data_IF_181944148920
#
_entry.id   IF_181944148920
#
_cell.length_a   1.000
_cell.length_b   1.000
_cell.length_c   1.000
_cell.angle_alpha   90.00
_cell.angle_beta   90.00
_cell.angle_gamma   90.00
#
_symmetry.space_group_name_H-M   'P 1'
#
loop_
_entity.id
_entity.type
_entity.pdbx_description
1 polymer ?
#
# COMPACT_ATOMS: atom_id res chain seq x y z
N UNK A 1 23.73 -9.72 -6.72
CA UNK A 1 22.67 -10.15 -6.50
C UNK A 1 22.00 -11.04 -7.11
N UNK A 2 21.11 -11.86 -6.80
CA UNK A 2 20.03 -12.88 -7.89
C UNK A 2 19.28 -12.14 -8.62
N UNK A 3 18.87 -12.24 -9.85
CA UNK A 3 17.40 -11.50 -10.31
C UNK A 3 16.10 -12.04 -9.21
N UNK A 4 16.04 -12.90 -8.75
CA UNK A 4 14.75 -13.53 -7.90
C UNK A 4 14.93 -12.07 -6.63
N UNK A 5 16.09 -12.06 -6.06
CA UNK A 5 16.15 -11.11 -5.19
C UNK A 5 16.09 -9.77 -5.09
N UNK A 6 16.81 -9.15 -6.37
CA UNK A 6 15.90 -8.19 -7.05
C UNK A 6 14.81 -7.81 -7.15
N UNK A 7 14.10 -8.54 -7.84
CA UNK A 7 12.28 -8.79 -8.34
C UNK A 7 11.78 -8.79 -6.63
N UNK A 8 12.01 -9.36 -5.90
CA UNK A 8 11.80 -9.34 -4.79
C UNK A 8 12.08 -7.98 -3.92
N UNK A 9 13.14 -7.18 -4.12
CA UNK A 9 13.35 -5.99 -3.64
C UNK A 9 12.49 -5.26 -4.32
N UNK A 10 12.07 -5.18 -5.95
CA UNK A 10 11.77 -4.07 -6.42
C UNK A 10 10.11 -3.87 -6.60
N UNK A 11 9.42 -5.04 -6.40
CA UNK A 11 8.03 -5.56 -5.98
C UNK A 11 7.93 -4.89 -4.45
N UNK A 12 8.30 -5.07 -3.62
CA UNK A 12 8.68 -4.32 -1.71
C UNK A 12 8.47 -2.95 -2.08
N UNK A 13 9.67 -2.47 -2.73
CA UNK A 13 9.51 -0.96 -2.94
C UNK A 13 8.85 -0.35 -3.56
N UNK A 14 8.37 -1.12 -4.97
CA UNK A 14 6.78 -0.47 -5.60
C UNK A 14 5.68 -0.66 -4.80
N UNK A 15 5.23 -1.14 -4.19
CA UNK A 15 3.83 -1.93 -3.44
C UNK A 15 3.79 -0.88 -2.78
N UNK A 16 4.92 -0.95 -1.55
CA UNK A 16 5.14 0.14 -0.45
C UNK A 16 4.97 1.69 -0.43
N UNK A 17 5.86 1.91 -1.96
CA UNK A 17 5.31 3.16 -2.69
C UNK A 17 4.17 3.71 -3.00
N UNK A 18 3.34 2.89 -3.82
CA UNK A 18 1.98 2.92 -4.31
C UNK A 18 0.94 3.33 -2.77
N UNK A 19 1.13 2.08 -1.78
CA UNK A 19 0.35 1.94 -0.78
C UNK A 19 0.11 3.37 0.10
N UNK A 20 1.54 3.83 0.31
CA UNK A 20 2.04 4.88 1.46
C UNK A 20 1.26 6.30 0.63
N UNK A 21 1.23 6.64 -0.76
CA UNK A 21 1.03 7.57 -1.39
C UNK A 21 -0.52 7.37 -1.77
N UNK A 22 -1.28 5.91 -2.51
CA UNK A 22 -2.68 6.20 -1.84
C UNK A 22 -3.18 6.26 -0.82
N UNK A 23 -2.40 6.15 0.32
CA UNK A 23 -3.50 6.28 1.48
C UNK A 23 -2.96 7.42 2.06
N UNK A 24 -1.93 7.84 2.03
CA UNK A 24 -1.70 9.36 2.52
C UNK A 24 -2.15 10.76 1.56
N UNK A 25 -2.21 10.52 0.26
CA UNK A 25 -3.07 11.47 -0.56
C UNK A 25 -4.51 11.29 -0.78
N UNK A 26 -5.43 9.90 -0.54
CA UNK A 26 -7.11 9.78 -0.15
C UNK A 26 -6.95 10.19 0.92
N UNK A 27 -6.46 10.09 1.49
CA UNK A 27 -6.31 10.90 3.34
C UNK A 27 -6.81 12.38 3.13
N UNK A 28 -5.51 13.05 2.86
CA UNK A 28 -5.56 14.43 2.70
C UNK A 28 -6.59 15.23 1.88
N UNK A 29 -6.51 14.38 0.93
CA UNK A 29 -7.87 14.72 -0.57
C UNK A 29 -9.09 14.54 0.22
N UNK A 30 -9.65 13.72 0.81
CA UNK A 30 -11.22 13.11 1.05
C UNK A 30 -11.50 13.22 2.48
N UNK A 31 -10.77 13.31 3.32
CA UNK A 31 -11.18 13.47 5.12
C UNK A 31 -10.44 14.67 5.60
N UNK A 32 -9.46 15.37 5.21
CA UNK A 32 -8.87 16.60 6.13
C UNK A 32 -9.44 17.63 5.54
N UNK A 33 -9.85 18.74 6.28
CA UNK A 33 -10.13 20.18 6.23
C UNK A 33 -8.80 21.22 4.93
N UNK A 34 -9.41 21.65 4.11
CA UNK A 34 -8.08 22.05 3.11
C UNK A 34 -7.06 22.76 3.60
N UNK A 35 -7.12 23.49 4.63
CA UNK A 35 -5.77 24.40 5.00
C UNK A 35 -5.47 23.47 5.80
N UNK A 36 -5.75 22.62 6.97
CA UNK A 36 -4.64 21.67 7.34
C UNK A 36 -3.94 20.30 6.43
N UNK A 37 -4.58 20.51 5.55
CA UNK A 37 -4.46 19.32 4.43
C UNK A 37 -2.71 19.88 3.46
N UNK A 38 -3.17 21.34 3.56
CA UNK A 38 -2.23 21.97 2.83
C UNK A 38 -1.45 22.25 3.37
N UNK A 39 -1.34 22.51 4.79
CA UNK A 39 -0.30 22.59 5.99
C UNK A 39 0.72 21.20 5.84
N UNK A 40 -0.27 20.11 6.36
CA UNK A 40 0.27 18.80 6.10
C UNK A 40 1.34 18.34 5.32
N UNK A 41 0.52 18.42 3.69
CA UNK A 41 1.36 18.45 2.23
C UNK A 41 2.74 19.15 2.29
N UNK A 42 2.69 20.35 2.95
CA UNK A 42 3.80 21.15 2.74
C UNK A 42 4.38 20.29 3.61
N UNK A 43 4.38 20.05 4.89
CA UNK A 43 5.52 19.29 5.59
C UNK A 43 5.75 17.84 5.22
N UNK A 44 5.27 17.09 4.33
CA UNK A 44 5.31 16.12 3.72
C UNK A 44 6.24 16.13 2.43
N UNK A 45 6.39 16.94 1.97
CA UNK A 45 6.13 17.03 0.23
C UNK A 45 7.52 16.70 0.02
N UNK A 46 8.83 16.80 0.77
CA UNK A 46 9.99 16.03 0.61
C UNK A 46 9.61 14.70 0.37
N UNK A 47 9.48 13.67 1.67
CA UNK A 47 9.29 12.49 1.75
C UNK A 47 8.46 11.84 0.59
N UNK A 48 7.36 12.31 0.64
CA UNK A 48 6.59 12.18 -0.58
C UNK A 48 7.01 11.72 -2.50
N UNK A 49 7.59 13.08 -2.66
CA UNK A 49 8.67 13.41 -3.63
C UNK A 49 9.77 12.00 -3.60
N UNK A 50 10.35 11.37 -2.96
CA UNK A 50 10.98 10.44 -2.64
C UNK A 50 10.41 9.47 -3.17
N UNK A 51 9.46 9.28 -1.98
CA UNK A 51 8.25 8.01 -2.94
C UNK A 51 8.05 7.65 -3.68
N UNK A 52 7.14 8.85 -4.74
CA UNK A 52 7.37 9.19 -6.34
C UNK A 52 8.21 8.57 -6.71
N UNK A 53 9.20 8.98 -6.57
CA UNK A 53 10.65 8.81 -7.00
C UNK A 53 11.15 7.13 -7.29
N UNK A 54 10.70 6.68 -5.87
CA UNK A 54 11.16 5.45 -5.62
C UNK A 54 9.89 4.64 -6.92
N UNK A 55 8.39 5.40 -6.85
CA UNK A 55 7.46 4.25 -7.18
C UNK A 55 8.02 4.34 -9.07
N UNK A 56 8.55 5.49 -9.67
CA UNK A 56 8.90 5.55 -10.88
C UNK A 56 10.17 4.45 -11.30
N UNK A 57 11.16 4.96 -10.46
CA UNK A 57 12.44 3.72 -10.83
C UNK A 57 12.18 2.27 -10.61
N UNK A 58 11.20 1.61 -9.43
CA UNK A 58 10.82 0.88 -9.65
C UNK A 58 10.10 0.34 -10.28
N UNK A 59 9.25 0.97 -10.71
CA UNK A 59 8.51 0.67 -12.18
C UNK A 59 9.67 0.73 -13.53
N UNK A 60 10.34 1.65 -13.92
CA UNK A 60 10.98 1.60 -15.07
C UNK A 60 12.21 0.33 -15.14
N UNK A 61 12.98 -0.15 -13.45
CA UNK A 61 13.68 -1.27 -12.86
C UNK A 61 12.79 -2.71 -13.37
N UNK A 62 11.48 -2.73 -13.08
CA UNK A 62 11.02 -3.83 -13.07
C UNK A 62 10.79 -5.04 -14.28
N UNK A 63 10.86 -3.99 -15.53
CA UNK A 63 11.12 -4.51 -17.00
C UNK A 63 12.38 -5.38 -16.89
N UNK A 64 13.32 -4.81 -17.12
CA UNK A 64 14.88 -5.82 -17.05
C UNK A 64 15.36 -6.36 -15.98
N UNK A 65 14.43 -6.14 -15.11
CA UNK A 65 14.70 -7.07 -13.59
C UNK A 65 13.64 -8.35 -13.88
N UNK A 66 12.81 -8.20 -14.81
CA UNK A 66 11.76 -9.42 -15.03
C UNK A 66 11.98 -10.24 -15.85
N UNK A 67 13.05 -9.36 -16.62
CA UNK A 67 13.54 -10.27 -17.93
C UNK A 67 14.45 -10.80 -17.77
N UNK A 68 15.37 -10.32 -16.91
CA UNK A 68 16.49 -11.27 -16.09
C UNK A 68 16.23 -12.36 -14.85
N UNK A 69 15.15 -12.29 -14.45
CA UNK A 69 14.14 -13.15 -14.18
C UNK A 69 14.05 -14.67 -14.71
N UNK A 70 13.08 -14.40 -16.12
CA UNK A 70 12.77 -14.85 -16.61
C UNK A 70 14.03 -15.73 -17.46
N UNK A 71 15.06 -14.91 -18.27
CA UNK A 71 16.25 -15.26 -19.01
C UNK A 71 17.00 -15.96 -18.35
N UNK A 72 18.21 -16.20 -18.68
CA UNK A 72 19.54 -16.92 -18.41
C UNK A 72 20.47 -15.92 -16.97
N UNK A 73 19.51 -14.40 -16.56
CA UNK A 73 20.11 -14.06 -15.62
C UNK A 73 20.72 -12.54 -16.10
N UNK A 74 21.25 -11.57 -15.28
CA UNK A 74 21.14 -10.28 -15.80
C UNK A 74 22.17 -10.00 -16.82
N UNK A 75 22.33 -10.86 -18.16
CA UNK A 75 22.89 -10.84 -19.14
C UNK A 75 21.75 -10.19 -20.11
N UNK A 76 20.67 -11.10 -19.53
CA UNK A 76 19.26 -10.83 -20.57
C UNK A 76 18.60 -10.11 -19.93
N UNK A 77 19.31 -9.29 -19.05
CA UNK A 77 18.26 -8.33 -18.16
C UNK A 77 17.87 -6.49 -19.74
N UNK A 78 18.66 -6.95 -20.36
CA UNK A 78 18.37 -5.53 -21.53
C UNK A 78 18.51 -6.23 -23.10
N UNK A 79 18.31 -7.65 -22.99
CA UNK A 79 17.98 -7.65 -24.38
C UNK A 79 16.73 -7.61 -25.18
N UNK A 80 16.56 -6.79 -25.97
CA UNK A 80 15.65 -6.24 -26.81
C UNK A 80 14.91 -7.14 -27.09
N UNK A 81 14.93 -8.16 -27.80
CA UNK A 81 13.78 -9.20 -28.01
C UNK A 81 12.80 -9.56 -27.17
N UNK A 82 13.64 -10.22 -25.88
CA UNK A 82 13.29 -10.71 -24.98
C UNK A 82 12.04 -9.55 -23.66
N UNK A 83 12.83 -8.62 -23.89
CA UNK A 83 11.89 -7.17 -23.19
C UNK A 83 10.52 -7.06 -24.27
N UNK A 84 10.73 -7.28 -25.30
CA UNK A 84 9.88 -6.73 -26.44
C UNK A 84 8.57 -7.77 -26.21
N UNK A 85 9.00 -9.46 -25.89
CA UNK A 85 8.45 -10.30 -25.48
C UNK A 85 7.25 -9.92 -24.08
N UNK A 86 8.48 -10.06 -23.23
CA UNK A 86 7.65 -9.91 -21.62
C UNK A 86 6.68 -8.56 -22.10
N UNK A 87 6.85 -7.58 -22.73
CA UNK A 87 6.16 -6.24 -22.33
C UNK A 87 4.78 -6.93 -23.64
N UNK A 88 4.72 -7.79 -24.89
CA UNK A 88 3.68 -7.81 -25.57
C UNK A 88 2.91 -8.94 -25.31
N UNK A 89 4.09 -10.00 -25.38
CA UNK A 89 3.36 -11.46 -25.56
C UNK A 89 3.08 -11.76 -23.93
N UNK A 90 2.90 -11.28 -22.86
CA UNK A 90 3.04 -11.43 -21.05
C UNK A 90 1.72 -10.83 -20.97
N UNK A 91 0.88 -11.53 -19.39
CA UNK A 91 0.44 -10.39 -18.70
C UNK A 91 1.42 -9.87 -17.71
N UNK A 92 2.41 -9.82 -17.90
CA UNK A 92 3.25 -9.35 -16.70
C UNK A 92 3.33 -7.83 -17.53
N UNK A 93 3.57 -8.43 -18.72
CA UNK A 93 3.74 -6.91 -19.59
C UNK A 93 2.59 -6.04 -19.35
N UNK A 94 1.65 -6.45 -19.77
CA UNK A 94 0.42 -5.94 -19.34
C UNK A 94 0.63 -4.97 -18.45
N UNK A 95 0.83 -5.73 -17.04
CA UNK A 95 1.00 -4.84 -15.28
C UNK A 95 1.28 -3.93 -15.55
N UNK A 96 2.49 -4.12 -16.02
CA UNK A 96 4.01 -3.23 -16.11
C UNK A 96 3.58 -2.46 -17.21
N UNK A 97 2.72 -2.21 -18.07
CA UNK A 97 2.44 -1.46 -18.84
C UNK A 97 1.52 -0.38 -17.92
N UNK A 98 0.46 -0.89 -17.52
CA UNK A 98 -0.41 -0.36 -16.56
C UNK A 98 0.58 0.94 -15.44
N UNK A 99 0.95 -0.27 -14.68
CA UNK A 99 1.99 0.40 -13.39
C UNK A 99 2.54 2.06 -13.84
N UNK A 100 3.30 1.80 -15.58
CA UNK A 100 4.17 2.61 -16.25
C UNK A 100 3.53 4.18 -16.33
N UNK A 101 2.15 3.72 -16.90
CA UNK A 101 1.07 4.81 -16.98
C UNK A 101 0.39 5.39 -15.67
N UNK A 102 0.66 4.59 -14.97
CA UNK A 102 0.16 5.10 -13.05
C UNK A 102 1.74 5.78 -12.68
N UNK A 103 2.87 5.63 -13.03
CA UNK A 103 3.66 6.52 -12.81
C UNK A 103 3.81 7.93 -13.83
N UNK A 104 3.24 7.63 -15.13
CA UNK A 104 3.20 9.38 -15.98
C UNK A 104 2.55 9.94 -14.85
N UNK A 105 0.92 8.86 -14.66
CA UNK A 105 -0.03 10.03 -14.26
C UNK A 105 0.74 11.09 -12.72
N UNK A 106 1.51 9.87 -11.90
CA UNK A 106 1.47 10.61 -10.87
C UNK A 106 2.85 11.95 -10.89
N UNK A 107 3.77 12.04 -11.98
CA UNK A 107 4.56 12.69 -12.45
C UNK A 107 4.09 13.83 -13.17
N UNK A 108 3.25 13.83 -13.99
CA UNK A 108 2.05 14.95 -14.71
C UNK A 108 1.45 15.40 -13.32
N UNK A 109 1.08 14.96 -12.19
CA UNK A 109 0.32 15.55 -11.69
C UNK A 109 1.17 16.24 -10.55
N UNK A 110 2.65 16.38 -10.92
CA UNK A 110 3.71 17.67 -9.79
C UNK A 110 3.57 18.78 -10.97
N UNK A 111 2.58 18.67 -12.06
CA UNK A 111 2.73 19.68 -12.55
C UNK A 111 1.51 20.77 -12.84
N UNK A 112 0.86 20.11 -11.99
CA UNK A 112 -0.74 20.83 -11.70
C UNK A 112 -0.45 21.58 -10.24
N UNK A 113 -1.70 22.64 -10.18
CA UNK A 113 -1.51 23.61 -9.23
C UNK A 113 -1.58 22.56 -7.73
N UNK A 114 -0.79 23.14 -6.57
CA UNK A 114 -0.56 22.17 -5.41
C UNK A 114 -1.90 22.02 -4.86
N UNK A 115 -3.27 22.56 -5.20
CA UNK A 115 -4.93 22.08 -4.65
C UNK A 115 -5.14 20.63 -5.03
N UNK A 116 -4.36 20.32 -6.06
CA UNK A 116 -4.94 19.28 -7.02
C UNK A 116 -3.79 18.28 -7.39
N UNK A 117 -2.43 18.59 -6.69
CA UNK A 117 -1.34 17.85 -6.76
C UNK A 117 -1.51 16.26 -5.85
N UNK A 118 -2.36 16.34 -4.52
CA UNK A 118 -2.51 15.33 -3.94
C UNK A 118 -3.97 14.46 -3.96
N UNK A 119 -4.43 14.82 -5.48
CA UNK A 119 -6.25 14.59 -5.79
C UNK A 119 -5.61 13.37 -6.97
N UNK A 120 -4.38 13.97 -7.73
CA UNK A 120 -3.59 13.16 -8.74
C UNK A 120 -2.80 11.82 -8.44
N UNK A 121 -2.15 12.67 -7.52
CA UNK A 121 -1.09 11.60 -7.00
C UNK A 121 -2.08 10.76 -6.06
N UNK A 122 -3.24 10.76 -5.62
CA UNK A 122 -4.08 9.36 -5.32
C UNK A 122 -4.61 8.79 -6.20
N UNK A 123 -5.07 9.71 -7.71
CA UNK A 123 -5.81 8.59 -8.60
C UNK A 123 -4.56 7.83 -8.56
N UNK A 124 -3.48 8.39 -9.60
CA UNK A 124 -2.29 7.63 -9.75
C UNK A 124 -1.86 6.05 -8.90
N UNK A 125 -1.66 6.60 -7.59
CA UNK A 125 -1.09 5.87 -7.18
C UNK A 125 -2.25 4.46 -6.72
N UNK A 126 -3.26 4.96 -6.50
CA UNK A 126 -4.82 3.78 -6.66
C UNK A 126 -5.26 2.76 -7.89
N UNK A 127 -4.68 3.51 -9.39
CA UNK A 127 -4.28 2.77 -10.49
C UNK A 127 -3.55 2.18 -10.80
N UNK A 128 -2.34 2.68 -9.81
CA UNK A 128 -0.92 1.38 -10.08
C UNK A 128 -1.31 0.28 -8.86
N UNK A 129 -2.20 0.31 -7.47
CA UNK A 129 -2.24 -0.73 -6.68
C UNK A 129 -3.66 -1.41 -7.45
N UNK A 130 -4.49 -0.69 -8.06
CA UNK A 130 -5.43 -1.80 -9.02
C UNK A 130 -4.81 -2.38 -10.33
N UNK A 131 -3.68 -1.94 -10.53
CA UNK A 131 -3.26 -2.75 -11.70
C UNK A 131 -2.02 -4.15 -10.79
N UNK A 132 -1.77 -3.98 -9.85
CA UNK A 132 -1.28 -5.37 -9.81
C UNK A 132 -2.00 -6.33 -9.53
N UNK A 133 -3.22 -6.08 -9.44
CA UNK A 133 -4.28 -7.46 -10.06
C UNK A 133 -4.25 -8.32 -11.16
N UNK A 134 -3.85 -7.84 -11.99
CA UNK A 134 -3.92 -8.32 -13.17
C UNK A 134 -2.46 -9.40 -13.30
N UNK A 135 -1.96 -9.89 -12.41
CA UNK A 135 -0.75 -10.15 -12.53
C UNK A 135 -1.17 -10.85 -10.76
N UNK A 136 -0.61 -12.40 -10.50
CA UNK A 136 -0.52 -13.06 -9.32
C UNK A 136 -1.72 -14.35 -9.38
N UNK A 137 -2.18 -14.95 -8.01
CA UNK A 137 -3.28 -15.67 -8.30
C UNK A 137 -4.78 -15.17 -8.52
N UNK A 138 -4.59 -14.35 -9.12
CA UNK A 138 -5.84 -13.94 -9.36
C UNK A 138 -6.32 -14.24 -11.27
N UNK A 139 -4.92 -14.22 -11.71
CA UNK A 139 -4.95 -14.37 -13.15
C UNK A 139 -4.71 -15.79 -13.71
N UNK A 140 -4.77 -16.53 -12.29
CA UNK A 140 -4.40 -18.13 -12.66
C UNK A 140 -6.06 -19.01 -12.51
N UNK A 141 -7.32 -18.26 -12.05
CA UNK A 141 -8.56 -18.58 -12.88
C UNK A 141 -8.76 -18.15 -13.67
N UNK A 142 -10.02 -18.73 -14.52
CA UNK A 142 -10.63 -18.75 -15.49
C UNK A 142 -11.91 -18.11 -15.59
N UNK A 143 -12.82 -17.28 -16.56
CA UNK A 143 -13.91 -17.25 -16.16
C UNK A 143 -14.47 -15.96 -15.55
N UNK A 144 -15.67 -16.00 -15.09
CA UNK A 144 -16.52 -15.15 -13.90
C UNK A 144 -15.78 -14.66 -12.53
N UNK A 145 -15.06 -16.05 -11.92
CA UNK A 145 -14.04 -16.30 -10.52
C UNK A 145 -13.22 -15.64 -10.86
N UNK A 146 -12.31 -14.95 -11.89
CA UNK A 146 -10.82 -14.54 -12.15
C UNK A 146 -11.41 -13.05 -11.66
N UNK A 147 -12.27 -12.73 -12.28
CA UNK A 147 -13.30 -11.12 -12.17
C UNK A 147 -13.36 -10.79 -10.96
N UNK A 148 -14.01 -12.20 -10.28
CA UNK A 148 -14.28 -11.63 -8.73
C UNK A 148 -12.95 -11.82 -8.08
N UNK A 149 -11.99 -12.97 -7.99
CA UNK A 149 -10.62 -12.75 -7.47
C UNK A 149 -10.37 -11.53 -7.83
N UNK A 150 -10.12 -10.76 -8.64
CA UNK A 150 -9.40 -9.84 -9.30
C UNK A 150 -9.96 -8.36 -8.52
N UNK A 151 -11.81 -8.48 -8.74
CA UNK A 151 -11.68 -7.11 -7.83
C UNK A 151 -11.88 -7.26 -6.30
N UNK A 152 -11.62 -8.37 -5.34
CA UNK A 152 -11.48 -8.54 -4.32
C UNK A 152 -10.19 -8.41 -3.74
N UNK A 153 -9.17 -8.62 -4.92
CA UNK A 153 -7.54 -8.37 -4.48
C UNK A 153 -7.28 -6.66 -4.63
N UNK A 154 -7.94 -5.92 -5.49
CA UNK A 154 -7.76 -4.50 -5.99
C UNK A 154 -9.07 -3.89 -4.31
N UNK A 155 -9.66 -3.80 -4.41
CA UNK A 155 -10.19 -3.82 -2.93
C UNK A 155 -9.36 -4.15 -1.56
N UNK A 156 -8.79 -5.21 -1.75
CA UNK A 156 -8.08 -5.88 -0.59
C UNK A 156 -7.11 -4.86 -0.38
N UNK A 157 -6.11 -4.58 -1.63
CA UNK A 157 -5.11 -3.47 -1.79
C UNK A 157 -5.15 -1.91 -1.44
N UNK A 158 -6.03 -1.60 -2.07
CA UNK A 158 -6.96 -0.24 -2.10
C UNK A 158 -7.40 0.15 -0.36
N UNK A 159 -7.70 -0.82 0.32
CA UNK A 159 -8.03 -0.88 1.60
C UNK A 159 -6.95 -0.64 2.51
N UNK A 160 -5.95 -1.49 2.61
CA UNK A 160 -5.00 -1.88 3.12
C UNK A 160 -3.80 -0.74 3.07
N UNK A 161 -3.74 -0.37 1.68
CA UNK A 161 -2.93 0.46 1.44
C UNK A 161 -3.27 2.33 2.04
N UNK A 162 -5.10 1.94 1.83
CA UNK A 162 -6.15 3.09 2.89
C UNK A 162 -5.48 3.32 4.23
N UNK A 163 -5.34 2.14 5.13
CA UNK A 163 -5.59 2.43 6.16
C UNK A 163 -3.86 2.12 6.25
N UNK A 164 -3.28 1.86 6.10
CA UNK A 164 -1.51 2.09 6.24
C UNK A 164 -1.20 3.41 5.51
N UNK A 165 -1.28 3.70 4.47
CA UNK A 165 -0.88 5.11 4.03
C UNK A 165 -1.42 6.07 4.55
N UNK A 166 -2.69 6.39 5.34
CA UNK A 166 -3.77 7.34 5.91
C UNK A 166 -2.82 7.67 7.56
N UNK A 167 -1.53 6.54 8.31
CA UNK A 167 -0.73 7.16 8.94
C UNK A 167 -0.04 8.09 9.22
N UNK A 168 0.60 8.09 7.80
CA UNK A 168 1.67 8.61 7.58
C UNK A 168 1.49 10.33 7.39
N UNK A 169 0.44 10.88 6.64
CA UNK A 169 0.01 12.41 6.94
C UNK A 169 -0.64 12.57 8.31
N UNK A 170 -1.05 10.96 9.29
CA UNK A 170 -1.92 11.17 10.43
C UNK A 170 -0.71 11.80 11.52
N UNK A 171 0.58 11.48 11.74
CA UNK A 171 1.18 11.69 12.77
C UNK A 171 1.57 13.14 12.72
N UNK A 172 2.05 14.15 11.62
CA UNK A 172 1.53 15.26 11.39
C UNK A 172 0.34 16.08 12.18
N UNK A 173 -0.29 15.41 11.56
CA UNK A 173 -1.84 16.01 11.72
C UNK A 173 -1.87 15.99 13.82
N UNK A 174 -1.69 15.27 13.96
CA UNK A 174 -1.32 14.61 15.72
C UNK A 174 -0.46 15.95 16.14
N UNK A 175 0.80 16.22 15.52
CA UNK A 175 1.38 17.34 15.98
C UNK A 175 0.85 18.24 16.24
N UNK A 176 0.16 19.20 14.81
CA UNK A 176 -0.59 20.16 14.42
C UNK A 176 -1.91 20.10 15.69
N UNK A 177 -2.48 19.24 16.12
CA UNK A 177 -3.54 18.69 17.04
C UNK A 177 -3.36 19.34 18.56
N UNK A 178 -1.93 19.73 18.77
CA UNK A 178 -1.01 20.55 20.03
C UNK A 178 -1.52 21.51 20.03
N UNK A 179 -1.57 22.31 18.67
CA UNK A 179 -1.50 24.03 18.39
C UNK A 179 -3.14 24.25 18.52
N UNK A 180 -3.22 25.57 18.85
CA UNK A 180 -4.47 26.02 19.16
C UNK A 180 -5.10 26.65 17.95
N UNK A 181 -3.94 27.22 17.00
CA UNK A 181 -5.00 27.53 15.64
C UNK A 181 -5.40 26.58 15.02
N UNK A 182 -4.93 24.87 14.85
CA UNK A 182 -5.36 24.09 13.96
C UNK A 182 -6.07 23.19 14.83
N UNK A 183 -6.52 23.35 15.67
CA UNK A 183 -6.67 22.01 17.06
C UNK A 183 -8.38 21.61 16.49
N UNK A 184 -9.20 22.79 15.67
CA UNK A 184 -10.17 22.55 15.53
C UNK A 184 -10.34 21.78 14.47
N UNK A 185 -9.71 21.65 13.43
CA UNK A 185 -9.64 21.12 11.60
C UNK A 185 -8.86 19.54 12.26
N UNK A 186 -7.70 19.59 13.11
CA UNK A 186 -7.53 18.44 13.52
C UNK A 186 -8.36 17.63 14.28
N UNK A 187 -9.03 17.95 14.72
CA UNK A 187 -10.35 16.97 15.53
C UNK A 187 -10.86 16.51 14.55
N UNK A 188 -11.34 17.56 13.71
CA UNK A 188 -12.45 16.94 12.64
C UNK A 188 -11.79 15.86 11.88
N UNK A 189 -10.59 16.04 11.04
CA UNK A 189 -9.57 14.55 10.70
C UNK A 189 -9.53 13.33 11.14
N UNK A 190 -9.00 13.48 12.53
CA UNK A 190 -9.31 12.69 13.18
C UNK A 190 -10.42 11.81 13.65
N UNK A 191 -11.18 12.30 13.33
CA UNK A 191 -12.47 11.87 13.57
C UNK A 191 -13.11 10.86 12.40
N UNK A 192 -12.79 11.63 11.34
CA UNK A 192 -12.77 11.05 9.85
C UNK A 192 -11.96 10.10 9.57
N UNK A 193 -10.70 10.03 10.05
CA UNK A 193 -10.05 9.08 10.25
C UNK A 193 -10.15 7.89 10.95
N UNK A 194 -10.84 8.19 12.11
CA UNK A 194 -11.20 6.75 13.05
C UNK A 194 -12.41 6.16 12.37
N UNK A 195 -13.61 7.10 11.82
CA UNK A 195 -14.75 6.16 10.86
C UNK A 195 -14.65 5.45 9.86
N UNK A 196 -13.27 6.04 8.90
CA UNK A 196 -12.85 5.67 7.67
C UNK A 196 -12.06 4.52 8.08
N UNK A 197 -11.04 4.71 9.10
CA UNK A 197 -10.50 3.43 9.45
C UNK A 197 -11.23 2.23 10.36
N UNK A 198 -12.37 2.06 10.32
CA UNK A 198 -13.15 0.84 10.79
C UNK A 198 -13.41 0.11 9.51
N UNK A 199 -13.91 1.22 8.52
CA UNK A 199 -14.54 0.39 6.89
C UNK A 199 -13.24 -0.29 6.53
N UNK A 200 -12.23 0.61 6.75
CA UNK A 200 -10.91 -0.18 6.15
C UNK A 200 -10.35 -1.24 6.30
N UNK A 201 -10.49 -1.35 7.64
CA UNK A 201 -9.73 -3.03 8.59
C UNK A 201 -11.14 -3.67 8.56
N UNK A 202 -12.27 -3.86 8.15
CA UNK A 202 -13.17 -4.64 8.21
C UNK A 202 -13.03 -5.02 6.72
N UNK A 203 -13.15 -4.04 5.90
CA UNK A 203 -12.57 -4.15 4.08
C UNK A 203 -11.34 -5.32 4.14
N UNK A 204 -9.85 -4.94 4.76
CA UNK A 204 -9.28 -6.13 4.55
C UNK A 204 -9.22 -6.89 5.33
N UNK A 205 -10.27 -7.18 6.26
CA UNK A 205 -9.37 -8.44 6.99
C UNK A 205 -11.23 -9.41 5.97
N UNK A 206 -12.33 -8.99 5.82
CA UNK A 206 -13.32 -9.61 4.99
C UNK A 206 -12.57 -10.10 3.49
N UNK A 207 -12.18 -8.94 2.74
CA UNK A 207 -11.49 -9.52 1.29
C UNK A 207 -10.32 -10.42 1.21
N UNK A 208 -9.83 -10.27 2.33
CA UNK A 208 -8.57 -11.31 3.25
C UNK A 208 -8.73 -12.58 2.94
N UNK A 209 -9.73 -13.06 3.81
CA UNK A 209 -10.48 -14.27 4.09
C UNK A 209 -11.12 -14.37 2.63
N UNK A 210 -11.66 -14.16 1.72
CA UNK A 210 -12.21 -14.26 0.66
C UNK A 210 -10.68 -14.56 -0.02
N UNK A 211 -9.64 -13.78 -0.22
CA UNK A 211 -8.58 -14.16 -1.12
C UNK A 211 -7.61 -15.65 -0.60
N UNK A 212 -7.84 -16.02 0.89
CA UNK A 212 -7.13 -17.15 1.50
C UNK A 212 -8.08 -18.12 0.70
N UNK A 213 -9.42 -18.48 0.87
CA UNK A 213 -10.08 -18.95 0.13
C UNK A 213 -10.19 -19.22 -0.70
N UNK A 214 -10.56 -18.45 -1.83
CA UNK A 214 -9.99 -18.60 -3.42
C UNK A 214 -8.70 -18.94 -3.69
N UNK A 215 -7.83 -18.86 -3.07
CA UNK A 215 -5.92 -19.13 -3.66
C UNK A 215 -6.28 -20.97 -3.05
N UNK A 216 -6.21 -20.86 -1.68
CA UNK A 216 -6.23 -22.38 -0.87
C UNK A 216 -7.40 -23.21 -1.07
N UNK A 217 -8.71 -22.52 -0.85
CA UNK A 217 -9.77 -23.80 -1.09
C UNK A 217 -10.05 -24.39 0.65
N UNK A 218 -9.16 -23.78 1.52
CA UNK A 218 -8.89 -24.68 2.86
C UNK A 218 -7.95 -23.42 3.87
N UNK A 219 -8.10 -23.63 5.07
CA UNK A 219 -7.28 -22.89 5.91
C UNK A 219 -5.87 -23.28 5.82
N UNK A 220 -5.03 -22.14 5.83
CA UNK A 220 -3.80 -22.45 5.89
C UNK A 220 -2.58 -23.09 6.85
N UNK A 221 -3.25 -24.32 7.10
CA UNK A 221 -2.80 -25.26 8.65
C UNK A 221 -1.31 -26.21 7.65
N UNK A 222 -1.16 -26.03 7.02
CA UNK A 222 0.11 -27.03 6.51
C UNK A 222 1.08 -25.98 7.08
N UNK A 223 2.17 -25.73 7.55
CA UNK A 223 3.19 -25.48 8.43
C UNK A 223 4.51 -26.05 7.23
N UNK A 224 4.41 -27.47 6.78
CA UNK A 224 5.35 -27.78 5.77
C UNK A 224 5.42 -27.00 4.46
N UNK A 225 4.44 -25.88 4.20
CA UNK A 225 4.83 -25.44 2.93
C UNK A 225 5.16 -23.92 3.26
N UNK A 226 6.27 -23.52 2.47
CA UNK A 226 6.68 -22.28 2.90
C UNK A 226 5.95 -20.87 2.52
N UNK A 227 5.07 -21.44 1.69
CA UNK A 227 3.73 -20.09 1.50
C UNK A 227 3.01 -20.11 2.80
N UNK A 228 2.30 -20.78 3.23
CA UNK A 228 1.24 -21.62 3.85
C UNK A 228 1.67 -20.97 5.04
N UNK A 229 3.10 -21.09 5.92
CA UNK A 229 3.49 -20.46 6.70
C UNK A 229 3.75 -18.80 6.57
N UNK A 230 4.08 -18.57 5.63
CA UNK A 230 4.31 -17.10 5.60
C UNK A 230 3.10 -16.20 5.76
N UNK A 231 2.38 -16.64 4.97
CA UNK A 231 0.47 -16.30 4.71
C UNK A 231 0.30 -16.22 6.40
N UNK A 232 0.19 -16.93 6.87
CA UNK A 232 -0.06 -17.25 8.53
C UNK A 232 0.65 -16.49 9.50
N UNK A 233 2.36 -15.69 9.14
CA UNK A 233 2.66 -14.96 9.62
C UNK A 233 2.24 -13.87 9.50
N UNK A 234 1.96 -13.16 8.34
CA UNK A 234 1.07 -12.19 7.22
C UNK A 234 -0.12 -11.78 8.48
N UNK A 235 -0.89 -12.64 8.12
CA UNK A 235 -2.37 -13.01 9.03
C UNK A 235 -2.26 -12.28 10.33
N UNK A 236 -1.35 -12.85 11.45
CA UNK A 236 -0.92 -12.68 12.79
C UNK A 236 -0.54 -11.78 12.82
N UNK A 237 0.47 -10.69 12.21
CA UNK A 237 0.99 -9.54 12.00
C UNK A 237 -0.50 -8.45 11.73
N UNK A 238 -1.21 -8.66 10.57
CA UNK A 238 -2.65 -8.04 10.48
C UNK A 238 -3.59 -7.45 11.47
N UNK A 239 -3.50 -9.24 12.28
CA UNK A 239 -4.27 -9.02 13.71
C UNK A 239 -3.80 -8.42 14.88
N UNK A 240 -2.34 -8.15 15.35
CA UNK A 240 -1.86 -7.33 15.76
C UNK A 240 -2.26 -5.85 15.28
N UNK A 241 -2.01 -5.52 14.19
CA UNK A 241 -2.18 -4.06 14.00
C UNK A 241 -4.16 -3.69 14.07
N UNK A 242 -4.69 -4.84 13.99
CA UNK A 242 -6.25 -4.41 14.31
C UNK A 242 -6.08 -3.90 15.60
N UNK A 243 -5.65 -4.98 16.40
CA UNK A 243 -5.55 -4.81 17.97
C UNK A 243 -5.28 -3.45 18.36
N UNK A 244 -3.93 -3.13 17.91
CA UNK A 244 -3.22 -1.45 17.78
C UNK A 244 -4.56 -0.85 17.89
N UNK A 245 -5.06 -0.64 16.52
CA UNK A 245 -5.77 0.25 16.04
C UNK A 245 -6.91 0.29 16.98
N UNK A 246 -7.88 -0.94 17.22
CA UNK A 246 -8.64 -0.67 18.56
C UNK A 246 -8.25 -0.23 19.74
N UNK A 247 -6.99 -0.44 20.49
CA UNK A 247 -6.44 -0.09 21.35
C UNK A 247 -6.37 1.55 21.33
N UNK A 248 -5.55 2.55 20.06
CA UNK A 248 -5.36 3.63 19.90
C UNK A 248 -6.90 4.35 19.80
N UNK A 249 -8.11 3.18 19.09
CA UNK A 249 -9.09 4.22 19.12
C UNK A 249 -10.07 4.48 20.53
N UNK A 250 -10.09 2.95 21.20
CA UNK A 250 -11.13 2.91 22.54
C UNK A 250 -10.12 3.42 23.58
N UNK A 251 -9.05 3.24 23.87
CA UNK A 251 -8.70 3.60 25.28
C UNK A 251 -7.56 5.07 24.59
N UNK A 252 -6.62 4.97 23.69
CA UNK A 252 -5.83 6.63 24.01
C UNK A 252 -6.67 7.52 23.30
N UNK A 253 -7.77 7.79 22.42
CA UNK A 253 -8.30 8.71 21.55
C UNK A 253 -8.95 8.93 22.66
N UNK A 254 -9.63 8.61 23.90
CA UNK A 254 -9.94 9.44 25.32
C UNK A 254 -9.84 10.22 25.96
N UNK A 255 -7.91 9.94 25.80
CA UNK A 255 -7.09 10.30 26.69
C UNK A 255 -6.92 11.89 26.57
N UNK A 256 -7.09 12.24 24.99
CA UNK A 256 -7.28 13.38 24.32
C UNK A 256 -7.64 14.70 25.76
N UNK A 257 -8.79 14.23 25.72
CA UNK A 257 -9.34 15.06 26.77
C UNK A 257 -8.81 15.36 28.28
N UNK A 258 -8.18 13.85 28.65
CA UNK A 258 -7.59 13.94 30.08
C UNK A 258 -6.28 14.19 30.32
N UNK A 259 -5.61 13.78 29.54
CA UNK A 259 -4.11 13.82 29.65
C UNK A 259 -3.47 14.05 27.83
N UNK A 260 -3.84 15.34 27.53
CA UNK A 260 -3.26 15.50 26.12
C UNK A 260 -2.14 15.03 25.41
N UNK A 261 -1.07 15.72 26.18
CA UNK A 261 0.59 15.29 26.50
C UNK A 261 0.79 14.16 25.72
N UNK A 262 0.52 13.43 27.14
CA UNK A 262 0.65 11.35 26.93
C UNK A 262 -0.24 10.93 25.69
N UNK A 263 -1.60 11.43 25.73
CA UNK A 263 -2.12 10.82 24.35
C UNK A 263 -1.66 10.84 23.18
N UNK A 264 -1.39 12.11 22.46
CA UNK A 264 -0.55 12.42 21.54
C UNK A 264 0.48 11.72 21.01
N UNK A 265 1.56 11.18 22.28
CA UNK A 265 2.66 10.48 22.27
C UNK A 265 2.52 9.16 22.01
N UNK A 266 1.79 8.63 22.93
CA UNK A 266 1.02 7.24 22.46
C UNK A 266 0.63 6.80 21.47
N UNK A 267 -0.49 7.72 20.84
CA UNK A 267 -0.88 8.02 19.13
C UNK A 267 0.01 7.74 18.41
N UNK A 268 1.16 8.79 18.26
CA UNK A 268 1.98 8.71 17.14
C UNK A 268 2.91 7.16 17.38
N UNK A 269 3.47 6.85 18.70
CA UNK A 269 4.44 5.71 18.49
C UNK A 269 3.40 4.91 18.02
N UNK A 270 2.15 4.40 18.53
CA UNK A 270 1.61 3.30 18.08
C UNK A 270 0.81 3.38 16.67
N UNK A 271 0.92 4.42 15.63
CA UNK A 271 1.15 5.15 14.50
C UNK A 271 2.35 4.34 13.64
N UNK A 272 3.58 4.75 14.61
CA UNK A 272 4.34 4.37 14.06
C UNK A 272 4.77 2.75 13.62
N UNK A 273 4.21 2.50 15.04
CA UNK A 273 4.37 0.61 15.08
C UNK A 273 3.52 0.03 14.43
N UNK A 274 2.27 0.49 14.12
CA UNK A 274 1.45 0.05 12.75
C UNK A 274 1.95 0.14 11.50
N UNK A 275 2.84 1.54 11.51
CA UNK A 275 3.57 1.24 10.02
C UNK A 275 4.74 0.51 9.89
N UNK A 276 5.61 -0.20 10.87
CA UNK A 276 6.68 -0.67 10.82
C UNK A 276 6.00 -1.98 10.33
N UNK A 277 4.91 -2.55 11.18
CA UNK A 277 4.62 -3.77 11.22
C UNK A 277 3.78 -4.09 10.04
N UNK A 278 2.99 -2.54 9.13
CA UNK A 278 2.81 -2.76 8.01
C UNK A 278 3.48 -2.87 6.70
N UNK A 279 5.18 -2.42 7.07
CA UNK A 279 6.31 -2.54 5.64
C UNK A 279 6.61 -4.04 5.87
N UNK A 280 6.78 -4.42 7.46
CA UNK A 280 6.94 -5.87 7.24
C UNK A 280 6.26 -6.97 6.93
N UNK A 281 4.24 -6.41 6.72
CA UNK A 281 3.42 -7.32 5.89
C UNK A 281 3.71 -6.59 4.48
N UNK A 282 4.21 -5.54 4.22
CA UNK A 282 4.37 -5.53 2.35
C UNK A 282 5.55 -6.21 2.10
N UNK A 283 6.72 -6.69 3.02
CA UNK A 283 7.93 -7.06 3.18
C UNK A 283 7.58 -8.63 2.75
N UNK A 284 6.53 -9.41 3.56
CA UNK A 284 6.59 -10.65 3.46
C UNK A 284 5.31 -11.19 1.89
N UNK A 285 4.62 -10.68 1.83
CA UNK A 285 3.86 -10.36 0.34
C UNK A 285 4.48 -10.46 -0.86
N UNK A 286 5.60 -9.75 -1.02
CA UNK A 286 6.81 -9.36 -2.02
C UNK A 286 7.87 -10.29 -1.85
N UNK A 287 7.69 -11.25 -0.99
CA UNK A 287 8.47 -12.86 -1.09
C UNK A 287 7.39 -13.44 -1.46
N UNK A 288 6.27 -14.24 -0.50
CA UNK A 288 5.77 -15.30 -0.58
C UNK A 288 4.45 -14.95 -2.00
N UNK A 289 4.48 -13.65 -2.44
CA UNK A 289 3.55 -13.42 -3.59
C UNK A 289 4.29 -14.34 -4.99
N UNK A 290 5.49 -14.39 -4.54
CA UNK A 290 6.24 -15.14 -5.84
C UNK A 290 5.99 -16.67 -6.16
N UNK A 291 5.87 -17.21 -4.89
CA UNK A 291 5.80 -18.78 -4.45
C UNK A 291 4.47 -19.66 -4.96
N UNK A 292 4.31 -20.77 -5.11
CA UNK A 292 3.30 -21.83 -5.76
C UNK A 292 2.69 -21.77 -4.17
N UNK A 293 1.18 -21.68 -4.17
CA UNK A 293 0.21 -21.93 -3.23
C UNK A 293 -0.44 -23.56 -2.94
N UNK A 294 1.04 -24.43 -2.57
CA UNK A 294 1.28 -25.65 -2.24
C UNK A 294 0.53 -25.91 -1.25
#
# INVERSE_FOLDING_TARGET
>A
MEPTTALQLCRFLHDASLMFLWGACAYLSLFVPRALADAVWRMAAKPLLLIVATAVLTALAALPVTTANIGNGWSDALNGGMMHDVVFETTVGIAWQAQVLAAIVMVCTLLLPQSRRRHGMALGAGLGLASLSLTGHASMLEGWMQQVHRANDILHVLAGGGWLGALVPLIPILTLLGQPECRAEAQVALRRFSNAGHAAVALVILSGIVNTLLILKRLPMDWSSSYQRLLAIKIGLVAIMAVLAIVNRYVFVPWIGRKPARALLVLRLGSIAEIVIGIAVIGLVAVFGMMEPV
#
